data_IF_075039214545
#
_entry.id   IF_075039214545
#
_cell.length_a   1.000
_cell.length_b   1.000
_cell.length_c   1.000
_cell.angle_alpha   90.00
_cell.angle_beta   90.00
_cell.angle_gamma   90.00
#
_symmetry.space_group_name_H-M   'P 1'
#
loop_
_entity.id
_entity.type
_entity.pdbx_description
1 polymer ?
#
# COMPACT_ATOMS: atom_id res chain seq x y z
N UNK A 1 41.98 -47.15 11.33
CA UNK A 1 41.17 -46.17 11.80
C UNK A 1 39.42 -46.34 12.32
N UNK A 2 39.17 -46.58 13.12
CA UNK A 2 39.36 -45.96 14.63
C UNK A 2 39.68 -44.66 14.92
N UNK A 3 38.61 -43.81 15.83
CA UNK A 3 37.59 -44.01 16.88
C UNK A 3 36.36 -43.35 16.35
N UNK A 4 35.26 -43.88 17.35
CA UNK A 4 34.09 -44.18 18.08
C UNK A 4 34.19 -42.45 18.87
N UNK A 5 32.82 -42.11 18.95
CA UNK A 5 32.44 -41.94 20.42
C UNK A 5 31.24 -42.18 20.57
N UNK A 6 30.65 -42.93 21.77
CA UNK A 6 29.15 -43.19 22.00
C UNK A 6 28.94 -42.62 23.54
N UNK A 7 27.93 -42.06 23.67
CA UNK A 7 27.57 -41.61 25.39
C UNK A 7 26.32 -42.04 25.84
N UNK A 8 25.84 -43.09 26.03
CA UNK A 8 24.72 -43.66 26.48
C UNK A 8 24.98 -43.78 27.97
N UNK A 9 23.05 -43.42 28.51
CA UNK A 9 23.66 -42.84 29.76
C UNK A 9 21.95 -43.31 30.34
N UNK A 10 21.13 -44.29 30.90
CA UNK A 10 20.09 -44.90 31.35
C UNK A 10 19.96 -44.64 32.83
N UNK A 11 18.77 -44.56 33.36
CA UNK A 11 18.51 -44.81 34.60
C UNK A 11 17.98 -43.81 35.90
N UNK A 12 16.37 -44.22 35.68
CA UNK A 12 15.51 -44.94 36.60
C UNK A 12 14.76 -44.48 37.39
N UNK A 13 13.73 -45.12 38.47
CA UNK A 13 13.15 -44.79 39.08
C UNK A 13 12.45 -43.75 40.10
N UNK A 14 11.26 -43.90 40.61
CA UNK A 14 10.29 -44.67 40.54
C UNK A 14 9.23 -44.00 41.43
N UNK A 15 7.69 -43.97 41.22
CA UNK A 15 6.44 -44.06 41.49
C UNK A 15 6.31 -43.79 43.36
N UNK A 16 5.79 -43.05 44.17
CA UNK A 16 4.95 -42.69 45.20
C UNK A 16 4.19 -41.31 44.98
N UNK A 17 3.10 -41.42 45.64
CA UNK A 17 2.30 -41.99 46.34
C UNK A 17 1.80 -40.98 47.00
N UNK A 18 0.59 -41.27 47.69
CA UNK A 18 -0.80 -40.38 48.54
C UNK A 18 -0.38 -38.89 49.16
N UNK A 19 -2.25 -38.82 49.23
CA UNK A 19 -2.95 -38.08 49.99
C UNK A 19 -2.70 -37.07 50.69
N UNK A 20 -3.10 -35.08 51.01
CA UNK A 20 -4.01 -34.84 51.40
C UNK A 20 -4.82 -34.22 52.08
N UNK A 21 -5.72 -33.45 52.19
CA UNK A 21 -6.55 -31.92 53.00
C UNK A 21 -6.04 -30.97 53.31
N UNK A 22 -6.15 -29.83 52.85
CA UNK A 22 -6.81 -28.84 53.78
C UNK A 22 -6.82 -26.92 53.11
N UNK A 23 -7.38 -26.36 52.33
CA UNK A 23 -8.53 -25.53 53.22
C UNK A 23 -8.22 -24.37 53.99
N UNK A 24 -8.22 -23.33 53.64
CA UNK A 24 -8.28 -21.90 54.08
C UNK A 24 -9.17 -21.66 53.36
N UNK A 25 -10.54 -21.07 53.70
CA UNK A 25 -11.94 -19.99 53.04
C UNK A 25 -11.98 -18.40 53.96
N UNK A 26 -11.85 -17.15 53.31
CA UNK A 26 -12.74 -16.81 54.10
C UNK A 26 -12.29 -15.25 54.59
N UNK A 27 -13.16 -14.06 53.96
CA UNK A 27 -13.61 -12.94 54.40
C UNK A 27 -12.48 -11.70 53.46
N UNK A 28 -12.94 -10.47 53.39
CA UNK A 28 -13.95 -10.15 53.26
C UNK A 28 -14.62 -8.93 52.12
N UNK A 29 -15.68 -8.93 51.52
CA UNK A 29 -15.91 -7.21 50.89
C UNK A 29 -16.28 -6.36 52.02
N UNK A 30 -15.91 -5.39 51.30
CA UNK A 30 -17.11 -4.22 51.54
C UNK A 30 -17.14 -3.14 50.69
N UNK A 31 -18.50 -2.42 50.35
CA UNK A 31 -18.76 -1.40 49.75
C UNK A 31 -18.89 0.21 50.12
N UNK A 32 -19.34 1.01 49.40
CA UNK A 32 -19.92 2.36 49.67
C UNK A 32 -19.72 2.84 48.43
N UNK A 33 -20.99 3.29 47.83
CA UNK A 33 -22.05 4.09 47.44
C UNK A 33 -21.22 5.77 47.10
N UNK A 34 -21.96 6.69 46.60
CA UNK A 34 -22.81 6.84 46.00
C UNK A 34 -23.18 8.59 44.66
N UNK A 35 -23.85 8.20 43.75
CA UNK A 35 -24.47 9.37 43.60
C UNK A 35 -24.50 10.35 42.38
N UNK A 36 -25.72 9.93 41.53
CA UNK A 36 -26.11 10.94 40.76
C UNK A 36 -25.32 12.54 40.01
N UNK A 37 -25.62 12.36 38.72
CA UNK A 37 -26.63 13.07 37.73
C UNK A 37 -26.52 13.33 36.61
N UNK A 38 -27.33 12.98 35.48
CA UNK A 38 -27.86 13.61 34.36
C UNK A 38 -28.38 14.50 34.03
N UNK A 39 -28.37 15.59 33.18
CA UNK A 39 -28.57 15.17 31.59
C UNK A 39 -27.88 16.52 30.45
N UNK A 40 -27.90 15.43 29.72
CA UNK A 40 -27.87 16.48 28.09
C UNK A 40 -27.70 15.84 26.96
N UNK A 41 -28.22 15.80 26.25
CA UNK A 41 -28.91 15.62 24.34
C UNK A 41 -27.26 15.10 23.49
N UNK A 42 -27.03 14.79 22.50
CA UNK A 42 -26.75 14.31 21.30
C UNK A 42 -25.92 13.43 20.60
N UNK A 43 -27.22 12.88 19.66
CA UNK A 43 -26.42 12.05 18.64
C UNK A 43 -25.22 11.16 18.29
N UNK A 44 -25.42 9.99 18.78
CA UNK A 44 -25.41 8.49 18.07
C UNK A 44 -24.20 8.39 17.72
N UNK A 45 -23.64 7.08 17.82
CA UNK A 45 -22.95 6.24 17.58
C UNK A 45 -22.82 5.07 18.16
N UNK A 46 -23.94 4.15 17.52
CA UNK A 46 -23.81 2.74 17.63
C UNK A 46 -23.10 1.94 17.07
N UNK A 47 -21.74 1.41 17.93
CA UNK A 47 -21.41 0.20 17.76
C UNK A 47 -22.09 -0.68 17.57
N UNK A 48 -22.51 -1.00 16.08
CA UNK A 48 -23.19 -2.94 15.66
C UNK A 48 -21.89 -3.76 15.69
N UNK A 49 -21.67 -4.67 16.84
CA UNK A 49 -20.59 -5.93 16.76
C UNK A 49 -20.96 -6.80 15.94
N UNK A 50 -21.07 -6.52 14.21
CA UNK A 50 -21.47 -7.40 13.12
C UNK A 50 -19.96 -9.10 13.82
N UNK A 51 -20.40 -9.80 14.38
CA UNK A 51 -19.55 -10.55 14.64
C UNK A 51 -20.06 -11.98 13.55
N UNK A 52 -18.71 -11.61 12.60
CA UNK A 52 -18.24 -12.22 11.75
C UNK A 52 -17.72 -13.95 12.02
N UNK A 53 -18.91 -14.56 12.21
CA UNK A 53 -18.47 -16.60 12.51
C UNK A 53 -17.44 -16.64 11.76
N UNK A 54 -16.40 -16.93 12.40
CA UNK A 54 -15.56 -18.38 11.69
C UNK A 54 -16.16 -19.49 11.55
N UNK A 55 -17.79 -19.77 10.86
CA UNK A 55 -17.98 -20.54 10.17
C UNK A 55 -17.33 -21.26 9.11
N UNK A 56 -16.10 -22.01 9.91
CA UNK A 56 -15.66 -22.96 9.14
C UNK A 56 -16.72 -24.48 8.38
N UNK A 57 -16.83 -23.94 7.42
CA UNK A 57 -17.88 -24.93 6.68
C UNK A 57 -17.89 -26.25 6.87
N UNK A 58 -19.26 -26.79 7.26
CA UNK A 58 -19.71 -27.95 7.47
C UNK A 58 -19.49 -28.97 6.56
N UNK A 59 -18.89 -28.39 5.31
CA UNK A 59 -18.80 -29.46 4.68
C UNK A 59 -17.41 -30.44 5.07
N UNK A 60 -16.50 -29.45 5.58
CA UNK A 60 -15.02 -30.73 5.84
C UNK A 60 -15.05 -31.67 7.10
N UNK A 61 -16.47 -31.34 7.82
CA UNK A 61 -16.99 -32.66 8.36
C UNK A 61 -17.44 -33.45 7.96
N UNK A 62 -18.19 -33.26 6.73
CA UNK A 62 -18.99 -34.11 6.08
C UNK A 62 -18.30 -35.28 5.68
N UNK A 63 -17.37 -34.17 4.65
CA UNK A 63 -16.20 -35.28 3.65
C UNK A 63 -15.14 -36.36 4.79
N UNK A 64 -14.61 -35.73 5.73
CA UNK A 64 -14.15 -36.62 6.88
C UNK A 64 -15.18 -37.75 7.16
N UNK A 65 -16.50 -37.89 7.25
CA UNK A 65 -17.50 -38.84 7.79
C UNK A 65 -17.62 -40.08 6.63
N UNK A 66 -17.33 -39.03 5.43
CA UNK A 66 -17.12 -40.78 4.08
C UNK A 66 -16.02 -41.06 3.74
N UNK A 67 -14.87 -40.88 4.68
CA UNK A 67 -13.38 -40.91 3.83
C UNK A 67 -12.87 -42.39 4.20
N UNK A 68 -13.67 -42.88 5.52
CA UNK A 68 -13.28 -43.73 6.33
C UNK A 68 -12.90 -45.31 5.61
N UNK A 69 -13.48 -45.33 4.31
CA UNK A 69 -13.20 -46.77 3.22
C UNK A 69 -11.85 -46.67 3.00
N UNK A 70 -10.95 -47.47 3.39
CA UNK A 70 -9.52 -47.88 3.59
C UNK A 70 -9.44 -48.86 2.34
N UNK A 71 -8.46 -48.22 1.35
CA UNK A 71 -8.24 -48.80 0.14
C UNK A 71 -7.50 -49.96 0.03
N UNK A 72 -6.56 -49.71 0.63
CA UNK A 72 -5.55 -51.66 1.67
C UNK A 72 -6.76 -52.30 1.39
N UNK A 73 -8.02 -52.63 2.07
CA UNK A 73 -9.02 -53.14 2.54
C UNK A 73 -9.36 -53.92 1.85
N UNK A 74 -9.56 -53.40 0.32
CA UNK A 74 -10.15 -53.89 -0.54
C UNK A 74 -9.65 -54.73 -1.38
N UNK A 75 -8.34 -54.35 -2.16
CA UNK A 75 -7.72 -54.75 -2.91
C UNK A 75 -6.58 -55.72 -2.15
N UNK A 76 -7.02 -56.30 -0.82
CA UNK A 76 -6.04 -57.54 -0.11
C UNK A 76 -7.16 -58.94 0.43
N UNK A 77 -7.83 -59.20 -0.65
CA UNK A 77 -7.55 -60.67 -0.70
C UNK A 77 -7.00 -61.41 -1.90
N UNK A 78 -5.94 -61.05 -1.80
CA UNK A 78 -5.02 -61.81 -2.87
C UNK A 78 -5.36 -63.74 -2.96
N UNK A 79 -6.00 -64.41 -3.95
CA UNK A 79 -6.06 -65.69 -3.87
C UNK A 79 -5.22 -66.52 -3.30
N UNK A 80 -5.15 -66.75 -2.27
CA UNK A 80 -5.02 -68.22 -1.21
C UNK A 80 -6.02 -68.95 -1.40
N UNK A 81 -5.75 -69.97 -2.20
CA UNK A 81 -6.20 -71.33 -1.53
C UNK A 81 -7.45 -72.05 -1.42
N UNK A 82 -8.29 -70.83 -2.87
CA UNK A 82 -9.75 -72.19 -2.87
C UNK A 82 -9.59 -72.40 -4.31
N UNK A 83 -9.09 -73.78 -4.50
CA UNK A 83 -9.55 -74.18 -5.64
C UNK A 83 -10.21 -74.19 -6.50
N UNK A 84 -10.84 -73.32 -6.78
CA UNK A 84 -12.51 -72.96 -7.67
C UNK A 84 -12.10 -73.53 -9.28
N UNK A 85 -11.54 -74.90 -9.51
CA UNK A 85 -11.33 -75.45 -10.74
C UNK A 85 -10.85 -77.13 -10.51
N UNK A 86 -11.53 -77.21 -9.35
CA UNK A 86 -12.31 -78.81 -9.23
C UNK A 86 -13.15 -78.54 -9.67
N UNK A 87 -13.84 -79.24 -11.36
CA UNK A 87 -14.98 -79.83 -11.58
C UNK A 87 -15.51 -80.98 -10.73
N UNK A 88 -16.42 -81.13 -10.55
CA UNK A 88 -17.16 -81.72 -9.54
C UNK A 88 -17.00 -83.52 -9.84
N UNK A 89 -16.44 -83.97 -11.01
CA UNK A 89 -16.65 -84.78 -11.62
C UNK A 89 -15.90 -85.55 -12.34
N UNK A 90 -14.08 -85.13 -11.44
CA UNK A 90 -12.60 -85.87 -12.33
C UNK A 90 -12.27 -87.58 -11.29
N UNK A 91 -13.49 -87.86 -10.66
CA UNK A 91 -13.35 -89.21 -10.35
C UNK A 91 -14.29 -89.89 -11.10
N UNK A 92 -13.89 -90.90 -12.54
CA UNK A 92 -15.01 -91.22 -13.15
C UNK A 92 -15.28 -92.45 -13.15
N UNK A 93 -16.26 -92.67 -11.68
CA UNK A 93 -16.56 -93.57 -11.54
C UNK A 93 -18.18 -93.68 -12.15
N UNK A 94 -18.04 -95.23 -12.23
CA UNK A 94 -19.68 -95.21 -12.96
C UNK A 94 -20.81 -95.21 -11.82
N UNK A 95 -21.50 -94.08 -12.20
CA UNK A 95 -22.92 -93.45 -11.78
C UNK A 95 -23.94 -94.44 -11.47
N UNK A 96 -23.85 -96.05 -12.03
CA UNK A 96 -24.83 -96.64 -11.63
C UNK A 96 -23.82 -98.15 -12.16
N UNK A 97 -23.66 -99.18 -10.98
CA UNK A 97 -23.76 -100.54 -11.32
C UNK A 97 -24.48 -101.14 -11.66
N UNK A 98 -24.54 -101.15 -13.42
CA UNK A 98 -25.42 -101.71 -14.17
C UNK A 98 -25.61 -103.31 -14.14
N UNK A 99 -24.45 -103.76 -13.16
CA UNK A 99 -24.68 -105.77 -13.03
C UNK A 99 -25.29 -105.60 -11.61
N UNK A 100 -25.14 -104.68 -10.40
CA UNK A 100 -26.18 -104.83 -9.35
C UNK A 100 -27.37 -104.98 -9.60
N UNK A 101 -27.68 -103.70 -10.41
CA UNK A 101 -29.30 -103.54 -10.72
C UNK A 101 -29.81 -104.63 -11.63
N UNK A 102 -28.77 -105.49 -12.41
CA UNK A 102 -29.35 -106.38 -13.41
C UNK A 102 -29.89 -107.50 -12.23
N UNK A 103 -28.75 -107.44 -11.74
CA UNK A 103 -28.75 -108.79 -10.05
C UNK A 103 -30.08 -108.92 -9.50
N UNK A 104 -30.66 -107.21 -9.35
CA UNK A 104 -31.74 -107.19 -8.50
C UNK A 104 -33.13 -107.61 -9.08
N UNK A 105 -32.87 -106.78 -10.64
CA UNK A 105 -34.56 -106.83 -11.46
C UNK A 105 -34.60 -108.30 -11.51
N UNK A 106 -33.38 -109.12 -11.89
CA UNK A 106 -33.75 -110.87 -12.11
C UNK A 106 -34.00 -111.02 -10.60
N UNK A 107 -33.76 -110.78 -9.15
CA UNK A 107 -34.37 -111.45 -7.95
C UNK A 107 -36.03 -110.91 -8.03
N UNK A 108 -35.82 -109.91 -8.49
CA UNK A 108 -37.51 -109.23 -8.41
C UNK A 108 -38.74 -110.37 -9.85
N UNK A 109 -37.99 -111.27 -10.51
CA UNK A 109 -38.70 -112.22 -11.32
C UNK A 109 -38.44 -111.67 -12.88
N UNK A 110 -38.15 -110.62 -13.04
CA UNK A 110 -38.07 -110.19 -14.52
C UNK A 110 -37.11 -110.84 -15.28
N UNK A 111 -37.60 -110.87 -16.46
CA UNK A 111 -36.63 -111.77 -17.86
C UNK A 111 -35.32 -110.93 -18.02
N UNK A 112 -34.45 -112.08 -18.56
CA UNK A 112 -33.22 -111.43 -18.92
C UNK A 112 -33.41 -110.44 -19.68
N UNK A 113 -33.93 -110.26 -20.86
CA UNK A 113 -34.56 -109.61 -22.11
C UNK A 113 -34.91 -108.20 -21.95
N UNK A 114 -35.81 -108.26 -20.61
CA UNK A 114 -36.89 -107.03 -20.42
C UNK A 114 -35.92 -106.45 -18.79
N UNK A 115 -35.12 -106.98 -17.89
CA UNK A 115 -34.05 -106.12 -17.15
C UNK A 115 -33.00 -105.78 -18.07
N UNK A 116 -31.99 -106.14 -19.19
CA UNK A 116 -31.02 -105.31 -19.83
C UNK A 116 -32.39 -104.18 -20.58
N UNK A 117 -33.64 -104.28 -21.08
CA UNK A 117 -34.12 -102.78 -21.23
C UNK A 117 -34.85 -101.83 -20.64
N UNK A 118 -34.60 -102.41 -19.10
CA UNK A 118 -35.06 -101.75 -17.89
C UNK A 118 -33.83 -100.48 -18.01
N UNK A 119 -32.32 -101.66 -17.78
CA UNK A 119 -31.24 -100.81 -17.38
C UNK A 119 -30.73 -99.84 -18.40
N UNK A 120 -31.21 -100.37 -19.79
CA UNK A 120 -31.25 -99.56 -21.31
C UNK A 120 -31.72 -98.50 -21.05
N UNK A 121 -33.08 -97.95 -20.57
CA UNK A 121 -33.79 -97.44 -20.53
C UNK A 121 -33.24 -96.38 -19.25
N UNK A 122 -32.95 -96.69 -18.37
CA UNK A 122 -32.69 -96.47 -16.88
C UNK A 122 -31.17 -95.43 -17.40
N UNK A 123 -30.32 -95.60 -18.13
CA UNK A 123 -29.24 -95.38 -18.46
C UNK A 123 -29.36 -94.33 -19.75
N UNK A 124 -30.20 -94.42 -20.16
CA UNK A 124 -30.80 -93.29 -21.52
C UNK A 124 -30.85 -91.76 -20.54
N UNK A 125 -32.02 -92.20 -19.40
CA UNK A 125 -32.44 -91.12 -18.89
C UNK A 125 -31.56 -90.79 -17.84
N UNK A 126 -30.81 -91.42 -17.15
CA UNK A 126 -29.67 -91.01 -16.24
C UNK A 126 -28.53 -89.97 -17.16
N UNK A 127 -28.31 -90.12 -18.38
CA UNK A 127 -27.60 -90.05 -19.16
C UNK A 127 -28.01 -88.57 -19.67
N UNK A 128 -29.12 -88.13 -19.86
CA UNK A 128 -30.27 -87.58 -20.46
C UNK A 128 -30.10 -85.74 -19.07
N UNK A 129 -30.53 -86.57 -18.55
CA UNK A 129 -31.09 -85.75 -16.68
C UNK A 129 -28.83 -84.97 -16.51
N UNK A 130 -28.08 -85.81 -16.62
CA UNK A 130 -26.65 -85.73 -16.45
C UNK A 130 -26.46 -84.71 -17.31
N UNK A 131 -26.44 -84.67 -18.31
CA UNK A 131 -26.58 -83.97 -19.68
C UNK A 131 -26.91 -82.40 -19.34
N UNK A 132 -28.30 -82.44 -18.81
CA UNK A 132 -28.60 -81.02 -18.81
C UNK A 132 -28.11 -80.35 -17.43
N UNK A 133 -28.18 -81.13 -16.45
CA UNK A 133 -27.17 -80.54 -15.12
C UNK A 133 -25.63 -79.58 -15.15
N UNK A 134 -25.34 -80.82 -15.98
CA UNK A 134 -23.62 -80.10 -16.78
C UNK A 134 -24.11 -79.03 -17.35
N UNK A 135 -24.51 -78.84 -18.20
CA UNK A 135 -25.25 -77.76 -18.86
C UNK A 135 -25.46 -76.45 -18.17
N UNK A 136 -26.35 -76.71 -17.61
CA UNK A 136 -26.87 -75.84 -16.56
C UNK A 136 -25.60 -75.32 -15.07
N UNK A 137 -24.88 -76.28 -14.73
CA UNK A 137 -23.91 -76.28 -14.01
C UNK A 137 -22.16 -75.23 -14.69
N UNK A 138 -22.56 -75.56 -15.81
CA UNK A 138 -21.42 -74.70 -16.90
C UNK A 138 -22.19 -73.64 -16.82
N UNK A 139 -23.09 -73.53 -17.57
CA UNK A 139 -23.25 -71.73 -17.54
C UNK A 139 -23.64 -71.01 -15.98
N UNK A 140 -24.15 -71.48 -15.23
CA UNK A 140 -23.93 -71.10 -13.84
C UNK A 140 -22.26 -70.22 -13.43
N UNK A 141 -21.80 -71.42 -13.88
CA UNK A 141 -20.18 -70.78 -13.66
C UNK A 141 -19.16 -70.08 -14.39
N UNK A 142 -20.13 -69.92 -15.60
CA UNK A 142 -19.38 -68.52 -16.36
C UNK A 142 -20.31 -67.60 -15.66
N UNK A 143 -21.29 -67.67 -15.64
CA UNK A 143 -22.27 -66.75 -14.98
C UNK A 143 -21.65 -66.04 -14.05
N UNK A 144 -21.19 -66.79 -12.60
CA UNK A 144 -20.21 -66.46 -11.99
C UNK A 144 -18.96 -65.40 -12.08
N UNK A 145 -17.91 -66.50 -13.16
CA UNK A 145 -16.43 -66.11 -13.74
C UNK A 145 -17.05 -64.51 -14.07
N UNK A 146 -18.28 -63.92 -15.20
CA UNK A 146 -18.76 -62.74 -15.67
C UNK A 146 -18.57 -61.76 -14.72
N UNK A 147 -19.46 -62.51 -13.23
CA UNK A 147 -20.15 -61.64 -12.36
C UNK A 147 -18.90 -60.53 -11.73
N UNK A 148 -17.78 -61.81 -11.43
CA UNK A 148 -16.45 -61.54 -10.58
C UNK A 148 -15.41 -60.36 -11.04
N UNK A 149 -15.78 -60.65 -12.70
CA UNK A 149 -14.99 -59.73 -13.78
C UNK A 149 -15.36 -58.19 -13.72
N UNK A 150 -17.23 -58.36 -13.50
CA UNK A 150 -17.95 -57.27 -13.85
C UNK A 150 -17.53 -56.59 -12.19
N UNK A 151 -17.29 -57.10 -11.28
CA UNK A 151 -17.51 -56.30 -10.21
C UNK A 151 -16.02 -55.72 -9.72
N UNK A 152 -14.98 -56.37 -10.39
CA UNK A 152 -13.60 -55.79 -10.37
C UNK A 152 -13.58 -54.75 -11.02
N UNK A 153 -13.98 -54.64 -12.19
CA UNK A 153 -14.20 -53.38 -13.11
C UNK A 153 -15.12 -52.51 -12.82
N UNK A 154 -16.57 -52.86 -11.97
CA UNK A 154 -16.83 -51.78 -11.35
C UNK A 154 -16.59 -51.18 -9.99
N UNK A 155 -15.09 -51.75 -9.42
CA UNK A 155 -14.52 -51.85 -8.36
C UNK A 155 -13.44 -50.47 -8.41
N UNK A 156 -12.73 -50.77 -9.79
CA UNK A 156 -11.72 -50.01 -10.47
C UNK A 156 -12.57 -48.70 -10.62
N UNK A 157 -13.63 -48.79 -11.49
CA UNK A 157 -13.60 -47.69 -12.34
C UNK A 157 -14.10 -46.52 -11.06
N UNK A 158 -14.80 -47.12 -10.11
CA UNK A 158 -15.43 -46.51 -8.54
C UNK A 158 -14.01 -45.85 -7.65
N UNK A 159 -12.68 -46.64 -7.88
CA UNK A 159 -11.46 -46.07 -7.36
C UNK A 159 -11.00 -45.10 -8.24
N UNK A 160 -10.79 -45.25 -9.59
CA UNK A 160 -10.65 -43.90 -10.51
C UNK A 160 -11.41 -42.91 -10.38
N UNK A 161 -12.99 -43.00 -10.25
CA UNK A 161 -13.64 -42.09 -10.31
C UNK A 161 -13.54 -41.22 -8.99
N UNK A 162 -13.11 -41.75 -7.60
CA UNK A 162 -13.38 -40.92 -6.50
C UNK A 162 -11.08 -41.21 -6.46
N UNK A 163 -10.39 -41.36 -6.80
CA UNK A 163 -9.04 -40.65 -6.99
C UNK A 163 -9.15 -39.13 -7.95
N UNK A 164 -9.65 -39.17 -9.19
CA UNK A 164 -10.24 -38.28 -10.36
C UNK A 164 -10.75 -37.29 -9.33
N UNK A 165 -12.14 -37.26 -8.96
CA UNK A 165 -12.77 -36.37 -8.01
C UNK A 165 -11.81 -35.87 -6.80
N UNK A 166 -11.10 -36.49 -5.92
CA UNK A 166 -10.19 -35.88 -5.02
C UNK A 166 -9.03 -34.81 -5.35
N UNK A 167 -8.10 -35.94 -6.86
CA UNK A 167 -7.67 -34.65 -7.22
C UNK A 167 -7.85 -33.16 -7.72
N UNK A 168 -8.93 -33.05 -8.39
CA UNK A 168 -9.64 -31.79 -8.86
C UNK A 168 -10.28 -31.11 -7.81
N UNK A 169 -10.87 -31.88 -6.35
CA UNK A 169 -11.00 -31.37 -5.16
C UNK A 169 -9.22 -30.27 -4.59
N UNK A 170 -8.26 -31.44 -4.81
CA UNK A 170 -7.16 -30.57 -4.25
C UNK A 170 -6.77 -29.47 -4.81
N UNK A 171 -7.00 -29.75 -5.94
CA UNK A 171 -6.39 -28.98 -7.07
C UNK A 171 -7.16 -27.13 -6.92
N UNK A 172 -8.65 -27.49 -6.78
CA UNK A 172 -9.05 -26.54 -6.76
C UNK A 172 -9.27 -25.97 -5.12
N UNK A 173 -8.72 -27.09 -4.45
CA UNK A 173 -8.58 -26.00 -3.14
C UNK A 173 -6.72 -25.65 -3.16
N UNK A 174 -6.13 -25.75 -4.27
CA UNK A 174 -4.52 -25.34 -3.88
C UNK A 174 -4.60 -24.27 -4.61
N UNK A 175 -5.33 -23.82 -5.60
CA UNK A 175 -5.95 -22.86 -6.79
C UNK A 175 -6.89 -21.75 -5.87
N UNK A 176 -7.35 -21.72 -5.06
CA UNK A 176 -8.25 -20.99 -4.20
C UNK A 176 -6.61 -20.22 -3.11
N UNK A 177 -6.11 -21.47 -2.41
CA UNK A 177 -5.34 -20.62 -1.65
C UNK A 177 -4.02 -20.01 -2.11
N UNK A 178 -3.73 -19.88 -3.53
CA UNK A 178 -2.84 -19.38 -4.36
C UNK A 178 -3.79 -18.03 -4.15
N UNK A 179 -4.87 -18.31 -4.90
CA UNK A 179 -5.82 -16.93 -5.30
C UNK A 179 -5.69 -16.12 -3.75
N UNK A 180 -6.28 -15.99 -2.91
CA UNK A 180 -6.17 -16.11 -1.56
C UNK A 180 -4.77 -14.87 -0.87
N UNK A 181 -3.64 -15.92 -0.94
CA UNK A 181 -2.31 -15.59 -1.05
C UNK A 181 -1.87 -14.35 -2.15
N UNK A 182 -2.22 -14.14 -3.23
CA UNK A 182 -2.24 -13.00 -4.02
C UNK A 182 -3.04 -11.69 -3.71
N UNK A 183 -4.42 -12.14 -3.24
CA UNK A 183 -5.10 -11.23 -2.95
C UNK A 183 -4.41 -10.52 -1.55
N UNK A 184 -4.27 -10.99 -0.75
CA UNK A 184 -3.57 -10.71 0.34
C UNK A 184 -2.61 -10.10 -0.15
N UNK A 185 -1.58 -10.59 -0.45
CA UNK A 185 -0.32 -9.45 -1.34
C UNK A 185 -0.59 -8.48 -1.97
N UNK A 186 -1.91 -8.11 -2.75
CA UNK A 186 -2.03 -7.42 -3.67
C UNK A 186 -2.76 -6.14 -2.43
N UNK A 187 -3.76 -6.70 -1.77
CA UNK A 187 -4.13 -5.40 -0.50
C UNK A 187 -3.14 -5.34 0.56
N UNK A 188 -2.11 -5.79 0.83
CA UNK A 188 -1.28 -5.25 1.64
C UNK A 188 0.18 -4.53 0.99
N UNK A 189 0.01 -4.40 -0.62
CA UNK A 189 0.59 -3.76 -1.00
C UNK A 189 0.04 -2.64 -1.42
N UNK A 190 -1.18 -2.25 -1.80
CA UNK A 190 -1.89 -1.38 -2.10
C UNK A 190 -2.03 -0.44 -0.48
N UNK A 191 -2.20 -0.94 0.35
CA UNK A 191 -2.06 -0.45 1.87
C UNK A 191 -1.11 0.32 2.11
N UNK A 192 0.08 -0.16 1.63
CA UNK A 192 1.13 0.32 1.76
C UNK A 192 1.30 1.43 0.65
N UNK A 193 1.54 1.50 -0.07
CA UNK A 193 1.51 2.21 -1.81
C UNK A 193 -0.02 3.92 -0.78
N UNK A 194 -0.60 3.49 -0.23
CA UNK A 194 -1.63 4.66 -0.07
C UNK A 194 -1.22 4.78 1.15
N UNK A 195 -0.54 4.59 1.96
CA UNK A 195 0.15 4.62 3.45
C UNK A 195 1.50 6.03 2.88
N UNK A 196 2.14 5.23 2.24
CA UNK A 196 3.65 6.49 1.49
C UNK A 196 3.07 7.24 0.75
N UNK A 197 1.94 7.14 -0.61
CA UNK A 197 1.19 8.59 -0.84
C UNK A 197 0.44 9.64 -0.01
N UNK A 198 0.24 9.04 0.72
CA UNK A 198 -0.64 9.81 1.79
C UNK A 198 1.06 10.52 3.07
N UNK A 199 1.45 10.47 2.80
CA UNK A 199 2.90 10.72 3.69
C UNK A 199 3.93 11.58 2.88
N UNK A 200 4.04 11.15 1.75
CA UNK A 200 4.37 12.18 0.00
C UNK A 200 3.47 13.20 0.39
N UNK A 201 1.82 13.13 0.53
CA UNK A 201 1.12 14.22 0.29
C UNK A 201 1.09 15.26 1.16
N UNK A 202 1.16 14.54 2.65
CA UNK A 202 1.47 15.35 4.05
C UNK A 202 2.59 15.97 4.15
N UNK A 203 3.49 15.36 3.51
CA UNK A 203 5.49 15.99 3.09
C UNK A 203 5.29 17.56 2.24
N UNK A 204 4.75 17.21 1.11
CA UNK A 204 4.31 18.08 -0.37
C UNK A 204 4.03 19.30 0.43
N UNK A 205 2.50 19.10 0.74
CA UNK A 205 1.46 20.20 1.74
C UNK A 205 2.47 20.73 2.54
N UNK A 206 2.79 19.85 3.47
CA UNK A 206 4.05 20.98 4.62
C UNK A 206 5.11 21.63 3.96
N UNK A 207 6.00 21.50 2.80
CA UNK A 207 7.07 22.28 2.25
C UNK A 207 6.50 23.53 1.67
N UNK A 208 5.08 23.13 0.62
CA UNK A 208 4.28 23.95 -0.08
C UNK A 208 4.24 24.97 0.96
N UNK A 209 3.46 24.84 2.57
CA UNK A 209 2.87 25.70 3.36
C UNK A 209 4.35 26.62 4.00
N UNK A 210 5.77 25.87 4.10
CA UNK A 210 6.77 26.00 4.80
C UNK A 210 7.10 27.47 3.97
N UNK A 211 7.77 26.61 2.53
CA UNK A 211 8.29 27.68 1.50
C UNK A 211 6.88 28.89 1.41
N UNK A 212 5.94 28.91 1.04
CA UNK A 212 4.83 29.53 0.94
C UNK A 212 5.02 31.08 2.07
N UNK A 213 5.53 30.51 3.34
CA UNK A 213 5.88 30.78 4.68
C UNK A 213 7.00 31.74 4.72
N UNK A 214 8.45 31.18 4.03
CA UNK A 214 9.52 31.84 3.81
C UNK A 214 9.37 32.59 2.64
N UNK A 215 8.80 32.71 1.46
CA UNK A 215 8.42 33.61 0.43
C UNK A 215 8.17 35.08 1.06
N UNK A 216 6.63 34.48 1.86
CA UNK A 216 5.89 35.76 2.44
C UNK A 216 7.48 36.63 3.76
N UNK A 217 7.71 35.77 4.53
CA UNK A 217 8.78 35.96 5.07
C UNK A 217 10.12 37.40 4.41
N UNK A 218 10.29 36.55 3.21
CA UNK A 218 11.50 37.16 2.33
C UNK A 218 10.59 38.52 1.54
N UNK A 219 9.56 39.06 0.98
CA UNK A 219 9.11 39.65 0.84
C UNK A 219 8.56 41.02 2.07
N UNK A 220 8.86 40.22 3.11
CA UNK A 220 8.15 41.47 4.53
C UNK A 220 9.69 41.93 5.10
N UNK A 221 10.99 41.12 4.62
CA UNK A 221 11.84 41.51 5.09
C UNK A 221 12.70 42.69 3.85
N UNK A 222 12.46 42.04 2.44
CA UNK A 222 12.58 43.04 1.80
C UNK A 222 11.91 44.79 2.05
N UNK A 223 10.33 44.77 2.05
CA UNK A 223 9.87 45.46 2.67
C UNK A 223 10.72 46.48 3.57
N UNK A 224 10.63 46.17 4.92
CA UNK A 224 11.69 46.23 5.98
C UNK A 224 12.82 47.03 5.01
N UNK A 225 13.73 46.22 4.58
CA UNK A 225 14.83 46.66 3.81
C UNK A 225 14.84 48.16 3.39
N UNK A 226 13.94 48.19 1.91
CA UNK A 226 13.01 49.30 1.38
C UNK A 226 13.10 50.38 2.16
N UNK A 227 12.14 50.24 3.66
CA UNK A 227 11.68 51.35 3.73
C UNK A 227 12.50 51.96 5.11
N UNK A 228 13.45 50.64 5.19
CA UNK A 228 14.87 51.48 5.69
C UNK A 228 15.46 52.77 5.53
N UNK A 229 15.99 52.47 3.70
CA UNK A 229 16.51 52.95 3.05
C UNK A 229 16.30 53.83 2.53
N UNK A 230 14.83 54.37 2.33
CA UNK A 230 13.76 55.41 1.92
C UNK A 230 14.10 56.37 2.73
N UNK A 231 13.61 56.19 4.47
CA UNK A 231 13.68 56.69 5.40
C UNK A 231 15.32 56.78 6.16
N UNK A 232 16.32 56.50 5.91
CA UNK A 232 17.53 56.80 6.28
C UNK A 232 18.45 57.51 4.57
N UNK A 233 18.06 57.46 3.68
CA UNK A 233 18.14 57.59 2.22
C UNK A 233 17.46 59.10 2.60
N UNK A 234 16.22 58.90 2.41
CA UNK A 234 15.35 60.90 2.47
C UNK A 234 15.50 61.17 3.70
N UNK A 235 15.88 60.73 5.04
CA UNK A 235 16.06 61.90 5.96
C UNK A 235 17.77 62.44 5.63
N UNK A 236 18.49 61.72 5.38
CA UNK A 236 19.99 62.08 5.48
C UNK A 236 20.04 63.49 4.26
N UNK A 237 19.63 62.83 2.93
CA UNK A 237 19.27 63.70 2.27
C UNK A 237 18.37 64.85 2.15
N UNK A 238 17.32 64.83 3.01
CA UNK A 238 16.54 66.24 3.41
C UNK A 238 17.50 66.61 4.77
N UNK A 239 18.51 65.80 5.33
CA UNK A 239 19.34 67.19 6.57
C UNK A 239 20.21 67.45 5.53
N UNK A 240 20.95 67.16 4.69
CA UNK A 240 21.93 67.29 4.07
C UNK A 240 21.17 68.71 2.97
N UNK A 241 20.05 68.56 2.73
CA UNK A 241 20.13 70.00 2.03
C UNK A 241 19.19 70.93 2.65
N UNK A 242 18.79 70.89 3.94
CA UNK A 242 18.41 72.04 5.12
C UNK A 242 19.95 72.20 5.52
N UNK A 243 20.64 71.85 5.32
CA UNK A 243 22.07 71.95 5.90
C UNK A 243 23.06 73.13 5.05
N UNK A 244 22.54 72.31 3.55
CA UNK A 244 23.57 73.57 2.60
C UNK A 244 22.38 74.92 1.98
N UNK A 245 21.28 74.43 2.60
CA UNK A 245 20.16 75.92 2.49
C UNK A 245 20.50 76.80 3.68
N UNK A 246 21.22 76.24 4.80
CA UNK A 246 22.10 76.89 6.27
C UNK A 246 22.94 77.38 5.85
N UNK A 247 24.03 76.89 4.95
CA UNK A 247 24.93 77.15 4.66
C UNK A 247 24.97 78.85 3.93
N UNK A 248 23.90 78.35 2.29
CA UNK A 248 23.75 79.06 1.35
C UNK A 248 23.15 80.51 1.72
N UNK A 249 21.69 80.13 3.19
CA UNK A 249 21.30 81.24 3.63
C UNK A 249 22.05 82.29 4.51
N UNK A 250 23.43 81.56 5.58
CA UNK A 250 24.19 82.83 5.97
C UNK A 250 25.05 82.85 5.16
N UNK A 251 26.14 82.77 4.13
CA UNK A 251 26.70 83.29 3.63
C UNK A 251 26.18 84.43 2.37
N UNK A 252 25.15 84.43 2.11
CA UNK A 252 24.15 85.29 1.28
C UNK A 252 23.16 86.30 1.79
N UNK A 253 23.13 85.99 3.24
CA UNK A 253 22.81 87.23 4.14
C UNK A 253 23.46 87.78 4.73
N UNK A 254 24.74 87.55 4.77
CA UNK A 254 25.79 87.92 5.14
C UNK A 254 26.26 89.10 4.31
N UNK A 255 26.64 88.49 3.12
CA UNK A 255 26.64 89.38 2.18
C UNK A 255 25.68 90.67 1.88
N UNK A 256 24.16 90.18 2.04
CA UNK A 256 23.12 90.80 1.30
C UNK A 256 23.03 92.01 2.49
N UNK A 257 23.36 91.78 3.65
CA UNK A 257 23.30 92.73 4.96
C UNK A 257 24.71 93.64 4.81
N UNK A 258 25.81 92.98 3.98
CA UNK A 258 27.46 94.15 3.65
C UNK A 258 26.84 95.03 2.72
N UNK A 259 26.49 94.39 1.80
CA UNK A 259 25.90 95.61 0.53
C UNK A 259 24.55 96.56 0.34
N UNK A 260 23.90 96.12 1.73
CA UNK A 260 23.16 97.31 2.50
C UNK A 260 23.41 98.55 3.09
N UNK A 261 24.27 97.83 3.47
CA UNK A 261 25.06 99.17 4.58
C UNK A 261 26.33 99.92 3.97
N UNK A 262 26.87 99.26 2.75
CA UNK A 262 27.68 99.97 2.28
C UNK A 262 27.18 100.78 1.16
N UNK A 263 25.56 100.36 0.28
CA UNK A 263 24.95 100.93 -0.52
C UNK A 263 24.54 102.07 0.74
N UNK A 264 23.96 102.02 1.66
CA UNK A 264 23.94 102.95 2.50
C UNK A 264 24.54 104.55 3.03
N UNK A 265 25.76 103.87 3.17
CA UNK A 265 27.45 104.71 3.16
C UNK A 265 27.47 105.32 2.15
N UNK A 266 27.22 104.91 0.73
CA UNK A 266 27.43 105.46 -0.41
C UNK A 266 26.52 106.33 -0.86
N UNK A 267 25.72 106.13 0.01
CA UNK A 267 24.57 107.11 -0.69
C UNK A 267 24.17 108.62 0.43
N UNK A 268 24.82 107.97 1.70
CA UNK A 268 24.92 108.99 2.53
C UNK A 268 26.52 109.93 2.20
N UNK A 269 27.62 109.33 2.00
CA UNK A 269 28.93 110.25 1.29
C UNK A 269 28.58 110.94 -0.54
N UNK A 270 28.01 110.45 -1.30
CA UNK A 270 26.94 110.99 -2.59
C UNK A 270 26.60 112.45 -1.89
N UNK A 271 25.29 112.22 -1.24
CA UNK A 271 24.63 113.00 -0.01
C UNK A 271 25.77 114.23 0.21
N UNK A 272 26.68 114.08 1.68
CA UNK A 272 27.53 114.55 1.49
C UNK A 272 28.21 115.52 0.80
N UNK A 273 29.10 114.88 -0.16
CA UNK A 273 29.80 115.07 -1.18
C UNK A 273 28.88 116.48 -2.22
N UNK A 274 27.74 116.25 -2.25
CA UNK A 274 26.78 116.84 -3.83
C UNK A 274 26.64 118.07 -2.81
N UNK A 275 26.55 117.86 -1.12
CA UNK A 275 26.12 119.23 -0.44
C UNK A 275 27.43 120.26 -0.16
N UNK A 276 28.39 119.64 -0.61
CA UNK A 276 30.01 120.24 -0.74
C UNK A 276 29.83 121.39 -1.70
N UNK A 277 29.83 120.80 -2.57
CA UNK A 277 29.46 121.16 -4.33
C UNK A 277 28.56 122.23 -4.44
N UNK A 278 27.48 122.37 -3.25
CA UNK A 278 26.88 123.08 -3.53
C UNK A 278 27.32 124.41 -2.69
N UNK A 279 28.10 124.52 -1.70
CA UNK A 279 28.97 125.52 -1.16
C UNK A 279 30.01 126.52 -2.12
N UNK A 280 30.57 125.45 -3.09
CA UNK A 280 31.38 126.31 -3.56
C UNK A 280 31.04 127.24 -4.65
N UNK A 281 29.61 127.20 -5.11
CA UNK A 281 29.68 127.86 -6.56
C UNK A 281 28.71 129.40 -6.24
N UNK A 282 28.89 129.93 -5.01
CA UNK A 282 28.55 131.16 -4.52
C UNK A 282 28.97 132.33 -3.89
N UNK A 283 30.51 132.24 -4.69
CA UNK A 283 31.30 133.56 -4.70
C UNK A 283 32.19 133.53 -5.96
N UNK A 284 32.34 134.88 -5.92
CA UNK A 284 32.76 135.32 -7.34
C UNK A 284 33.20 137.11 -7.60
N UNK A 285 34.76 136.71 -8.19
CA UNK A 285 35.32 137.96 -9.20
C UNK A 285 35.75 139.45 -8.43
N UNK A 286 37.27 139.86 -9.08
CA UNK A 286 37.18 140.60 -10.14
C UNK A 286 38.84 140.98 -10.97
N UNK A 287 38.88 141.88 -12.05
CA UNK A 287 39.77 141.18 -13.10
C UNK A 287 40.80 142.93 -12.98
N UNK A 288 41.94 142.64 -13.90
CA UNK A 288 42.71 143.76 -14.96
C UNK A 288 44.28 143.51 -15.52
N UNK A 289 44.71 142.77 -16.59
CA UNK A 289 44.93 143.71 -17.93
C UNK A 289 46.46 144.41 -17.56
N UNK A 290 47.45 144.56 -18.39
CA UNK A 290 47.51 144.37 -19.66
C UNK A 290 48.89 143.38 -19.95
N UNK A 291 49.08 143.63 -21.60
CA UNK A 291 50.59 143.61 -22.40
C UNK A 291 51.21 144.75 -22.68
N UNK A 292 52.01 144.67 -23.63
CA UNK A 292 52.68 143.65 -24.77
C UNK A 292 54.14 143.36 -24.85
N UNK A 293 54.81 142.32 -25.64
CA UNK A 293 56.10 142.75 -26.68
C UNK A 293 56.38 141.01 -27.64
N UNK A 294 56.08 140.58 -28.20
CA UNK A 294 56.98 140.93 -30.17
C UNK A 294 57.98 139.90 -30.14
N UNK A 295 58.32 139.01 -30.99
CA UNK A 295 57.73 138.91 -32.24
C UNK A 295 57.75 138.01 -33.47
N UNK A 296 57.76 137.98 -34.36
CA UNK A 296 58.00 137.04 -35.30
C UNK A 296 57.71 135.47 -35.30
N UNK A 297 57.64 134.74 -36.25
CA UNK A 297 56.62 134.88 -37.53
C UNK A 297 57.03 133.69 -38.61
N UNK A 298 55.96 133.76 -40.16
CA UNK A 298 55.90 132.64 -40.48
C UNK A 298 54.99 131.20 -40.06
N UNK A 299 54.00 130.79 -40.70
CA UNK A 299 52.90 131.29 -42.08
C UNK A 299 53.12 129.51 -43.22
N UNK A 300 52.02 130.62 -43.92
CA UNK A 300 51.39 129.19 -45.04
C UNK A 300 50.13 128.08 -44.63
N UNK A 301 48.81 128.56 -44.64
CA UNK A 301 48.08 128.18 -45.69
C UNK A 301 48.72 126.98 -46.20
N UNK A 302 47.72 126.35 -46.86
CA UNK A 302 45.91 126.50 -47.53
C UNK A 302 45.59 124.44 -47.50
N UNK A 303 43.82 124.53 -48.51
CA UNK A 303 43.46 125.18 -48.24
C UNK A 303 41.62 124.12 -47.85
N UNK A 304 41.10 125.18 -48.04
CA UNK A 304 39.12 124.72 -48.26
C UNK A 304 39.06 124.24 -49.19
N UNK A 305 38.01 123.64 -49.32
CA UNK A 305 36.54 123.66 -49.77
C UNK A 305 36.21 122.54 -50.32
N UNK A 306 34.63 122.33 -50.91
CA UNK A 306 33.47 121.74 -52.09
C UNK A 306 33.38 119.86 -51.96
N UNK A 307 31.99 119.91 -51.57
CA UNK A 307 30.47 120.42 -52.76
C UNK A 307 29.38 120.06 -51.77
N UNK A 308 28.80 121.43 -51.73
CA UNK A 308 27.35 121.37 -52.18
C UNK A 308 26.32 120.42 -53.34
N UNK A 309 25.26 119.20 -52.44
CA UNK A 309 24.20 119.38 -53.42
C UNK A 309 22.92 118.94 -51.97
#
# INVERSE_FOLDING_TARGET
MFKRSLGVLWGTSRIVGSSDVRSIRHFASKSILSASSEPSKGKGTSQDKAKVASSSSPLNSFIQTELNVNPEQILAKPAEDEDVSDPMFYDNEPYMDTYQVYKELRSAGFTSEQSDDIIHMICGQLNHKMSKVLEQYAHRYELENERYLFESAQQEIRVDITRSRENHIAESINTTSVLERDLRTISDELSSDFIQMKNDNQVAISEQKSENTLSTKRIHLKIQETNHKITTELNSAMRSEIESLRWHLSRWGIIAILVSVFSGCTSFYVYKAKAEQRNTRNEFVPLVIYEPSELEEDDYHADLDKSMV
#
